data_IF_784859389587
#
_entry.id   IF_784859389587
#
_cell.length_a   1.000
_cell.length_b   1.000
_cell.length_c   1.000
_cell.angle_alpha   90.00
_cell.angle_beta   90.00
_cell.angle_gamma   90.00
#
_symmetry.space_group_name_H-M   'P 1'
#
loop_
_entity.id
_entity.type
_entity.pdbx_description
1 polymer ?
#
# COMPACT_ATOMS: atom_id res chain seq x y z
N UNK A 1 9.08 5.06 14.89
CA UNK A 1 7.05 5.64 14.40
C UNK A 1 6.60 4.78 13.50
N UNK A 2 7.01 4.38 12.70
CA UNK A 2 6.30 3.30 11.55
C UNK A 2 5.22 2.32 12.11
N UNK A 3 5.66 1.73 13.19
CA UNK A 3 4.28 0.90 13.74
C UNK A 3 3.41 1.68 14.98
N UNK A 4 3.81 2.80 15.22
CA UNK A 4 2.64 3.75 16.17
C UNK A 4 1.52 4.43 14.75
N UNK A 5 0.87 3.46 15.21
CA UNK A 5 -0.75 4.19 14.98
C UNK A 5 -1.15 5.30 15.00
N UNK A 6 -1.48 6.27 14.16
CA UNK A 6 -2.32 7.32 14.30
C UNK A 6 -3.63 7.15 14.32
N UNK A 7 -4.17 7.80 15.67
CA UNK A 7 -5.82 7.39 15.07
C UNK A 7 -6.88 8.41 14.62
N UNK A 8 -6.01 9.70 13.69
CA UNK A 8 -6.74 10.36 13.33
C UNK A 8 -6.48 10.96 12.06
N UNK A 9 -4.90 10.59 11.58
CA UNK A 9 -4.34 10.44 10.58
C UNK A 9 -3.77 9.35 10.12
N UNK A 10 -2.95 9.25 8.96
CA UNK A 10 -2.30 7.81 8.56
C UNK A 10 -3.17 7.44 7.56
N UNK A 11 -3.21 6.02 6.56
CA UNK A 11 -4.02 5.49 6.07
C UNK A 11 -5.14 4.36 6.58
N UNK A 12 -5.74 4.52 5.72
CA UNK A 12 -6.63 3.75 6.40
C UNK A 12 -7.62 2.89 5.31
N UNK A 13 -7.97 2.14 6.10
CA UNK A 13 -8.94 1.04 5.10
C UNK A 13 -9.95 0.54 5.80
N UNK A 14 -11.00 0.61 4.83
CA UNK A 14 -12.57 0.95 5.44
C UNK A 14 -13.51 -0.60 4.64
N UNK A 15 -13.75 -1.58 5.49
CA UNK A 15 -14.55 -2.16 4.64
C UNK A 15 -15.80 -2.04 5.03
N UNK A 16 -16.77 -2.64 3.74
CA UNK A 16 -18.26 -2.60 3.35
C UNK A 16 -19.15 -3.13 3.75
N UNK A 17 -19.40 -3.32 4.74
CA UNK A 17 -20.53 -4.35 5.36
C UNK A 17 -22.05 -3.97 4.86
N UNK A 18 -22.38 -4.35 3.77
CA UNK A 18 -23.75 -4.00 3.58
C UNK A 18 -24.10 -2.27 2.94
N UNK A 19 -23.72 -1.15 2.93
CA UNK A 19 -23.41 0.07 2.56
C UNK A 19 -22.77 0.97 4.04
N UNK A 20 -22.57 0.04 5.39
CA UNK A 20 -21.64 0.71 6.36
C UNK A 20 -20.55 0.05 5.77
N UNK A 21 -19.42 1.50 6.52
CA UNK A 21 -17.93 1.12 6.44
C UNK A 21 -17.47 1.00 7.44
N UNK A 22 -16.78 0.35 7.77
CA UNK A 22 -16.31 -0.03 9.19
C UNK A 22 -14.60 -0.02 8.97
N UNK A 23 -13.78 0.80 9.63
CA UNK A 23 -12.63 1.08 9.90
C UNK A 23 -12.01 -0.49 10.46
N UNK A 24 -11.12 -1.25 9.05
CA UNK A 24 -11.07 -2.64 9.62
C UNK A 24 -9.23 -2.32 9.35
N UNK A 25 -8.67 -1.16 9.29
CA UNK A 25 -7.16 -0.82 9.22
C UNK A 25 -6.28 -1.67 9.87
N UNK A 26 -6.26 -1.76 11.18
CA UNK A 26 -5.32 -2.31 12.26
C UNK A 26 -5.83 -4.06 12.10
N UNK A 27 -7.00 -4.19 11.78
CA UNK A 27 -6.98 -5.72 11.94
C UNK A 27 -6.77 -6.19 10.76
N UNK A 28 -6.98 -5.78 9.47
CA UNK A 28 -6.25 -6.16 8.19
C UNK A 28 -4.64 -5.75 7.78
N UNK A 29 -4.30 -5.25 9.25
CA UNK A 29 -2.27 -4.82 9.09
C UNK A 29 -1.89 -4.06 8.48
N UNK A 30 -3.01 -2.94 7.71
CA UNK A 30 -2.39 -1.75 7.29
C UNK A 30 -1.85 -0.61 8.49
N UNK A 31 -0.94 0.24 8.08
CA UNK A 31 -0.01 0.96 8.82
C UNK A 31 -0.90 1.84 8.61
N UNK A 32 -1.09 2.83 9.94
CA UNK A 32 -1.53 4.17 10.05
C UNK A 32 -0.05 4.93 10.74
N UNK A 33 0.90 5.01 10.35
CA UNK A 33 2.09 5.68 11.25
C UNK A 33 2.08 7.21 10.98
N UNK A 34 2.20 7.31 12.64
CA UNK A 34 1.96 9.30 12.76
C UNK A 34 3.29 9.57 12.00
N UNK A 35 3.87 8.97 11.01
CA UNK A 35 5.12 9.95 10.22
C UNK A 35 4.53 9.41 8.95
N UNK A 36 3.20 8.91 8.92
CA UNK A 36 3.12 8.57 7.52
C UNK A 36 2.51 10.31 6.49
N UNK A 37 2.97 10.34 5.48
CA UNK A 37 2.24 11.25 4.74
C UNK A 37 1.63 10.72 3.17
N UNK A 38 0.73 9.58 3.55
CA UNK A 38 0.20 8.75 1.88
C UNK A 38 -0.58 9.76 0.86
N UNK A 39 0.35 9.96 -0.61
CA UNK A 39 0.11 11.04 -1.20
C UNK A 39 -1.39 10.16 -2.27
N UNK A 40 -0.33 8.69 -2.70
CA UNK A 40 -1.50 7.77 -3.28
C UNK A 40 -1.69 6.82 -3.01
N UNK A 41 -2.62 6.42 -3.64
CA UNK A 41 -2.94 4.91 -3.35
C UNK A 41 -3.32 3.98 -5.07
N UNK A 42 -2.41 2.74 -5.51
CA UNK A 42 -2.24 2.08 -6.49
C UNK A 42 -2.42 0.80 -5.64
N UNK A 43 -3.53 0.19 -6.60
CA UNK A 43 -4.10 -1.03 -6.32
C UNK A 43 -3.81 -2.20 -8.04
N UNK A 44 -3.42 -3.08 -7.91
CA UNK A 44 -2.95 -4.24 -8.85
C UNK A 44 -2.61 -5.43 -8.09
N UNK A 45 -2.49 -6.51 -9.24
CA UNK A 45 -1.81 -7.93 -8.73
C UNK A 45 -0.60 -8.05 -8.98
N UNK A 46 0.22 -7.62 -7.99
CA UNK A 46 1.79 -7.36 -7.93
C UNK A 46 2.58 -9.08 -8.31
N UNK A 47 1.67 -9.77 -7.28
CA UNK A 47 2.62 -10.98 -7.41
C UNK A 47 2.03 -12.27 -7.92
N UNK A 48 1.00 -11.88 -8.36
CA UNK A 48 -0.06 -12.76 -9.76
C UNK A 48 -0.60 -14.03 -9.42
N UNK A 49 -0.92 -13.76 -7.70
CA UNK A 49 -1.95 -14.82 -7.64
C UNK A 49 -3.30 -14.34 -7.42
N UNK A 50 -3.82 -13.38 -8.43
CA UNK A 50 -5.13 -13.45 -8.74
C UNK A 50 -6.12 -12.73 -7.71
N UNK A 51 -5.56 -11.87 -6.53
CA UNK A 51 -5.69 -10.93 -5.68
C UNK A 51 -5.16 -9.53 -6.15
N UNK A 52 -5.61 -8.78 -5.39
CA UNK A 52 -5.07 -7.15 -5.43
C UNK A 52 -4.40 -6.50 -4.53
N UNK A 53 -3.27 -6.48 -4.61
CA UNK A 53 -2.32 -6.00 -3.14
C UNK A 53 -2.81 -4.24 -3.42
N UNK A 54 -1.65 -3.24 -2.49
CA UNK A 54 -2.16 -2.05 -2.27
C UNK A 54 -0.40 -1.76 -2.30
N UNK A 55 -0.36 -0.49 -3.25
CA UNK A 55 0.59 0.30 -3.06
C UNK A 55 0.51 1.21 -2.66
N UNK A 56 0.95 2.47 -1.73
CA UNK A 56 0.67 3.80 -1.10
C UNK A 56 1.87 4.29 -1.17
N UNK A 57 1.64 5.48 -1.73
CA UNK A 57 2.82 6.51 -1.49
C UNK A 57 3.27 7.52 -0.97
N UNK A 58 3.96 7.44 -0.03
CA UNK A 58 4.73 8.40 1.22
C UNK A 58 5.48 9.45 1.04
N UNK A 59 5.36 10.59 1.57
CA UNK A 59 6.41 11.70 1.42
C UNK A 59 7.36 11.57 2.81
N UNK A 60 8.21 12.43 2.60
CA UNK A 60 9.48 12.65 3.74
C UNK A 60 9.83 11.69 4.49
N UNK A 61 9.32 11.23 5.58
CA UNK A 61 10.11 10.23 6.60
C UNK A 61 9.65 9.02 6.48
N UNK A 62 8.32 8.27 5.75
CA UNK A 62 7.94 6.93 5.77
C UNK A 62 8.04 6.79 4.63
N UNK A 63 8.74 5.86 4.38
CA UNK A 63 8.53 4.59 2.97
C UNK A 63 7.87 4.66 2.47
N UNK A 64 7.37 4.55 1.42
CA UNK A 64 6.02 3.57 1.03
C UNK A 64 5.85 2.49 1.15
N UNK A 65 4.67 1.61 0.95
CA UNK A 65 4.19 0.53 1.56
C UNK A 65 3.59 -0.26 0.48
N UNK A 66 3.80 -1.16 0.47
CA UNK A 66 3.75 -2.22 -0.79
C UNK A 66 2.99 -3.41 0.33
N UNK A 67 1.84 -3.85 -0.02
CA UNK A 67 0.82 -4.25 1.18
C UNK A 67 0.10 -5.19 -0.23
N UNK A 68 0.67 -7.00 0.15
CA UNK A 68 0.38 -8.16 -0.29
C UNK A 68 -0.91 -8.46 0.65
N UNK A 69 -1.93 -9.13 -0.28
CA UNK A 69 -2.88 -9.83 0.18
C UNK A 69 -2.88 -10.88 0.69
N UNK A 70 -3.49 -10.97 1.79
CA UNK A 70 -3.16 -12.55 2.16
C UNK A 70 -4.59 -13.36 2.14
N UNK A 71 -5.67 -13.21 1.14
CA UNK A 71 -6.78 -13.37 0.91
C UNK A 71 -7.66 -14.04 2.22
N UNK A 72 -7.51 -13.52 3.41
CA UNK A 72 -8.20 -13.32 4.25
C UNK A 72 -8.60 -12.12 5.22
N UNK A 73 -8.62 -11.43 4.18
CA UNK A 73 -8.69 -9.92 4.32
C UNK A 73 -7.56 -9.27 5.21
N UNK A 74 -6.58 -9.65 5.62
CA UNK A 74 -5.41 -9.14 6.54
C UNK A 74 -4.30 -9.15 4.79
N UNK A 75 -3.33 -7.78 5.02
CA UNK A 75 -2.14 -7.89 4.14
C UNK A 75 -0.94 -7.65 5.14
N UNK A 76 0.31 -8.06 4.42
CA UNK A 76 1.49 -8.26 4.41
C UNK A 76 2.24 -6.91 4.09
N UNK A 77 2.86 -6.06 4.84
CA UNK A 77 3.75 -5.11 4.33
C UNK A 77 5.04 -5.44 3.91
N UNK A 78 5.81 -5.25 2.66
CA UNK A 78 6.12 -6.33 1.93
C UNK A 78 7.06 -5.41 0.93
N UNK A 79 7.27 -4.04 0.76
CA UNK A 79 8.26 -3.20 0.23
C UNK A 79 9.46 -3.77 0.36
N UNK A 80 10.25 -4.01 0.88
CA UNK A 80 11.74 -4.12 0.92
C UNK A 80 12.14 -5.84 0.48
N UNK A 81 10.85 -6.47 0.64
CA UNK A 81 11.15 -8.03 -0.05
C UNK A 81 10.88 -8.02 -1.34
N UNK A 82 9.93 -7.05 -2.24
CA UNK A 82 8.92 -7.17 -3.56
C UNK A 82 10.42 -6.21 -4.51
N UNK A 83 10.58 -4.77 -3.67
CA UNK A 83 11.05 -3.87 -4.81
C UNK A 83 12.73 -3.68 -4.70
N UNK A 84 13.40 -3.76 -5.58
CA UNK A 84 14.96 -3.41 -5.56
C UNK A 84 15.09 -1.99 -5.55
N UNK A 85 14.38 -0.81 -5.68
CA UNK A 85 14.47 0.23 -5.53
C UNK A 85 13.05 1.24 -4.89
N UNK A 86 13.06 2.10 -3.62
CA UNK A 86 11.92 3.02 -3.82
C UNK A 86 12.29 4.30 -3.35
N UNK A 87 11.27 5.20 -3.63
CA UNK A 87 11.75 6.76 -3.59
C UNK A 87 11.24 6.98 -2.11
N UNK A 88 12.02 8.31 -1.73
CA UNK A 88 11.41 8.73 -0.19
C UNK A 88 10.38 9.79 -0.19
N UNK A 89 10.05 10.00 -1.61
CA UNK A 89 9.41 11.62 -1.93
C UNK A 89 8.01 11.26 -3.30
N UNK A 90 7.53 10.18 -3.26
CA UNK A 90 6.88 9.56 -4.02
C UNK A 90 5.44 10.49 -3.75
N UNK A 91 4.87 11.03 -4.96
CA UNK A 91 3.84 11.84 -4.97
C UNK A 91 2.79 11.47 -5.64
N UNK A 92 2.95 10.37 -6.49
CA UNK A 92 1.76 9.47 -7.15
C UNK A 92 2.41 7.92 -8.01
N UNK A 93 1.77 7.24 -8.07
CA UNK A 93 2.18 5.76 -8.98
C UNK A 93 1.04 5.27 -9.55
N UNK A 94 1.44 4.74 -10.68
CA UNK A 94 0.88 3.54 -11.32
C UNK A 94 1.37 2.25 -11.26
N UNK A 95 0.66 1.26 -11.69
CA UNK A 95 1.05 -0.22 -11.66
C UNK A 95 0.60 -0.58 -13.46
N UNK A 96 1.14 -0.79 -14.31
CA UNK A 96 1.28 -2.09 -15.33
C UNK A 96 2.45 -2.70 -15.99
N UNK A 97 2.30 -3.84 -17.07
CA UNK A 97 3.68 -4.53 -17.27
C UNK A 97 3.67 -3.27 -18.92
N UNK A 98 5.13 -3.01 -18.10
CA UNK A 98 5.35 -2.04 -19.19
C UNK A 98 7.10 -2.67 -19.91
N UNK A 99 7.12 -3.77 -19.53
CA UNK A 99 8.57 -4.57 -20.37
C UNK A 99 8.27 -5.73 -20.86
N UNK A 100 6.60 -5.83 -21.22
CA UNK A 100 6.11 -7.02 -21.53
C UNK A 100 6.28 -8.69 -20.90
N UNK A 101 6.82 -8.95 -19.80
CA UNK A 101 7.19 -10.11 -19.09
C UNK A 101 6.33 -10.46 -18.68
N UNK A 102 5.11 -10.18 -18.35
CA UNK A 102 3.84 -10.45 -17.51
C UNK A 102 3.83 -10.19 -15.88
N UNK A 103 4.70 -9.24 -15.30
CA UNK A 103 5.11 -8.65 -14.36
C UNK A 103 4.55 -7.01 -13.94
N UNK A 104 3.47 -7.06 -13.48
CA UNK A 104 3.74 -5.57 -13.23
C UNK A 104 4.36 -4.76 -12.84
N UNK A 105 5.23 -3.35 -13.12
CA UNK A 105 6.10 -2.67 -12.70
C UNK A 105 5.44 -1.66 -11.85
N UNK A 106 6.02 -1.18 -10.59
CA UNK A 106 5.48 -0.08 -9.94
C UNK A 106 6.22 1.55 -11.12
N UNK A 107 5.51 2.58 -11.55
CA UNK A 107 6.29 3.51 -11.64
C UNK A 107 5.90 4.37 -10.79
N UNK A 108 6.86 5.41 -10.37
CA UNK A 108 6.52 6.78 -9.18
C UNK A 108 7.32 7.95 -9.53
N UNK A 109 6.36 9.07 -9.44
CA UNK A 109 6.82 10.32 -9.21
C UNK A 109 7.32 10.70 -8.24
N UNK A 110 8.30 11.60 -8.22
CA UNK A 110 8.85 12.12 -7.02
C UNK A 110 9.68 13.23 -7.36
#
# INVERSE_FOLDING_TARGET
LRNQRDQQGGDKLYRNDEGKFVDVSEAAGIYGSVIGFGLGVTVGDIDLDGWQDIYISNDFYERDYLYINQKDGTFRESLTDEMGHTSHFSMGADMADLNNDLYPEVFVTD
#
